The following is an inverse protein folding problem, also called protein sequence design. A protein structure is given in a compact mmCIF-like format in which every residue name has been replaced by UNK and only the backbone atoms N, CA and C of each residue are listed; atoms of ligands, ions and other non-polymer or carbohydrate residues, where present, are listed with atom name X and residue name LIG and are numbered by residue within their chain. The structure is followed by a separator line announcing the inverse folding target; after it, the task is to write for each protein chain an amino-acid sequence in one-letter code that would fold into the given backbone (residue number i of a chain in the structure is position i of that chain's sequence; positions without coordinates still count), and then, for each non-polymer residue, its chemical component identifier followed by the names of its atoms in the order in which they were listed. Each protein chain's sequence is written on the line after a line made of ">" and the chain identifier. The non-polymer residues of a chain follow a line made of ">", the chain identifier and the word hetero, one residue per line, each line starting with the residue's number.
data_IF_562834467412
#
_entry.id   IF_562834467412
#
_cell.length_a   1.000
_cell.length_b   1.000
_cell.length_c   1.000
_cell.angle_alpha   90.00
_cell.angle_beta   90.00
_cell.angle_gamma   90.00
#
_symmetry.space_group_name_H-M   'P 1'
#
loop_
_entity.id
_entity.type
_entity.pdbx_description
1 polymer ?
#
# COMPACT_ATOMS: atom_id res chain seq x y z
N UNK A 1 -45.36 32.10 24.80
CA UNK A 1 -44.92 33.55 25.61
C UNK A 1 -43.77 34.25 24.88
N UNK A 2 -44.32 35.31 24.79
CA UNK A 2 -43.22 36.77 24.06
C UNK A 2 -42.14 36.89 24.96
N UNK A 3 -41.20 37.16 24.26
CA UNK A 3 -39.62 37.40 24.75
C UNK A 3 -39.25 38.82 23.43
N UNK A 4 -39.21 39.34 23.41
CA UNK A 4 -38.86 41.37 24.31
C UNK A 4 -37.54 41.14 23.67
N UNK A 5 -37.19 42.01 22.54
CA UNK A 5 -36.23 42.87 21.77
C UNK A 5 -35.45 43.35 23.53
N UNK A 6 -34.47 43.48 23.35
CA UNK A 6 -33.85 44.93 23.83
C UNK A 6 -32.99 45.72 22.65
N UNK A 7 -33.07 46.62 22.60
CA UNK A 7 -32.27 47.87 21.76
C UNK A 7 -31.08 47.79 21.92
N UNK A 8 -30.31 48.15 21.08
CA UNK A 8 -28.87 48.57 21.36
C UNK A 8 -28.45 50.22 21.10
N UNK A 9 -27.68 51.11 21.98
CA UNK A 9 -27.85 52.50 21.19
C UNK A 9 -27.04 52.55 20.33
N UNK A 10 -27.35 53.32 19.28
CA UNK A 10 -26.60 53.84 18.09
C UNK A 10 -25.82 54.89 18.60
N UNK A 11 -24.62 54.36 18.61
CA UNK A 11 -23.38 55.07 18.87
C UNK A 11 -23.04 56.20 17.48
N UNK A 12 -23.19 57.34 17.68
CA UNK A 12 -23.22 58.16 16.10
C UNK A 12 -21.51 58.16 16.21
N UNK A 13 -20.98 57.35 15.19
CA UNK A 13 -19.58 57.54 15.19
C UNK A 13 -19.35 59.04 13.95
N UNK A 14 -18.43 60.47 14.55
CA UNK A 14 -18.66 61.38 13.35
C UNK A 14 -16.91 60.66 12.51
N UNK A 15 -17.06 60.87 11.61
CA UNK A 15 -16.18 60.64 10.54
C UNK A 15 -15.42 62.32 10.43
N UNK A 16 -14.14 62.03 11.32
CA UNK A 16 -13.08 62.68 11.15
C UNK A 16 -12.08 62.39 9.74
N UNK A 17 -12.07 63.36 8.86
CA UNK A 17 -11.16 62.41 7.59
C UNK A 17 -10.41 63.15 8.63
N UNK A 18 -8.73 62.41 8.73
CA UNK A 18 -7.36 62.47 9.08
C UNK A 18 -6.71 62.28 7.72
N UNK A 19 -6.37 62.93 7.16
CA UNK A 19 -5.29 63.13 6.15
C UNK A 19 -4.35 62.29 6.69
N UNK A 20 -3.86 61.27 6.57
CA UNK A 20 -2.78 60.71 6.89
C UNK A 20 -1.77 61.49 6.43
N UNK A 21 -0.59 61.72 7.02
CA UNK A 21 0.36 61.78 6.38
C UNK A 21 1.47 61.22 6.19
N UNK A 22 1.88 60.75 4.61
CA UNK A 22 3.21 59.56 4.28
C UNK A 22 4.27 59.88 4.84
N UNK A 23 4.65 58.97 5.80
CA UNK A 23 5.39 58.99 6.36
C UNK A 23 6.46 58.58 5.40
N UNK A 24 7.44 59.70 4.87
CA UNK A 24 8.61 59.71 4.27
C UNK A 24 10.05 58.85 5.25
N UNK A 25 10.59 57.83 4.45
CA UNK A 25 11.56 56.80 5.32
C UNK A 25 12.97 57.91 5.07
N UNK A 26 13.28 58.74 6.33
CA UNK A 26 14.76 58.89 6.05
C UNK A 26 15.62 58.11 6.63
N UNK A 27 16.25 57.57 5.53
CA UNK A 27 17.70 56.83 5.60
C UNK A 27 17.96 56.45 3.70
N UNK A 28 18.62 57.74 3.49
CA UNK A 28 19.44 56.63 2.20
C UNK A 28 18.92 57.88 1.26
N UNK A 29 19.89 59.04 1.00
CA UNK A 29 20.50 60.20 -0.30
C UNK A 29 19.23 60.56 -1.08
N UNK A 30 17.85 60.77 -0.74
CA UNK A 30 17.39 60.97 -2.04
C UNK A 30 17.05 62.80 -2.57
N UNK A 31 17.95 63.32 -1.98
CA UNK A 31 18.03 64.31 -1.80
C UNK A 31 19.26 64.84 -3.39
N UNK A 32 18.85 65.31 -4.58
CA UNK A 32 19.26 65.90 -5.76
C UNK A 32 19.51 67.30 -5.03
N UNK A 33 20.88 67.59 -5.92
CA UNK A 33 21.47 68.93 -5.77
C UNK A 33 20.70 70.36 -6.24
N UNK A 34 19.67 69.70 -7.77
CA UNK A 34 18.76 71.05 -7.99
C UNK A 34 17.25 69.99 -8.04
N UNK A 35 16.42 71.00 -7.68
CA UNK A 35 14.76 70.52 -7.51
C UNK A 35 14.68 70.93 -9.01
N UNK A 36 13.54 69.89 -9.94
CA UNK A 36 12.93 69.87 -10.63
C UNK A 36 11.84 68.94 -10.91
N UNK A 37 11.51 68.58 -12.17
CA UNK A 37 9.79 68.21 -12.28
C UNK A 37 9.93 66.47 -12.96
N UNK A 38 11.52 65.50 -12.41
CA UNK A 38 11.18 64.48 -12.45
C UNK A 38 10.36 63.36 -11.60
N UNK A 39 9.74 62.27 -11.91
CA UNK A 39 8.55 61.89 -11.82
C UNK A 39 8.55 60.28 -11.11
N UNK A 40 9.59 59.87 -11.89
CA UNK A 40 10.22 58.30 -12.06
C UNK A 40 10.86 57.74 -11.02
N UNK A 41 11.85 57.96 -11.04
CA UNK A 41 12.98 57.77 -9.73
C UNK A 41 12.89 58.58 -9.03
N UNK A 42 14.06 59.76 -8.59
CA UNK A 42 13.96 60.27 -7.36
C UNK A 42 13.11 61.77 -7.86
N UNK A 43 11.73 61.69 -7.30
CA UNK A 43 10.64 63.32 -7.46
C UNK A 43 11.50 64.03 -6.99
N UNK A 44 10.79 65.00 -8.04
CA UNK A 44 11.01 66.11 -7.57
C UNK A 44 12.75 66.83 -7.88
N UNK A 45 13.45 66.38 -8.73
CA UNK A 45 14.70 66.52 -8.95
C UNK A 45 14.89 66.78 -10.20
N UNK A 46 15.79 67.65 -11.15
CA UNK A 46 16.66 68.33 -12.40
C UNK A 46 16.31 67.08 -13.32
N UNK A 47 15.36 67.37 -14.36
CA UNK A 47 15.21 66.39 -15.42
C UNK A 47 14.72 67.43 -16.84
N UNK A 48 15.93 67.21 -17.24
CA UNK A 48 16.40 68.50 -18.34
C UNK A 48 15.55 68.40 -19.57
N UNK A 49 15.31 67.05 -20.18
CA UNK A 49 14.46 67.24 -21.12
C UNK A 49 12.70 66.37 -20.90
N UNK A 50 12.66 66.09 -19.65
CA UNK A 50 11.00 65.98 -19.26
C UNK A 50 10.30 64.70 -19.68
N UNK A 51 11.54 63.60 -19.32
CA UNK A 51 10.84 62.16 -19.69
C UNK A 51 10.21 61.25 -18.45
N UNK A 52 10.47 62.13 -17.47
CA UNK A 52 10.50 61.58 -15.87
C UNK A 52 11.76 61.34 -14.89
N UNK A 53 12.64 60.97 -16.06
CA UNK A 53 13.78 60.46 -15.31
C UNK A 53 15.02 61.87 -14.30
N UNK A 54 15.45 61.67 -13.73
CA UNK A 54 16.23 62.66 -13.24
C UNK A 54 17.46 62.60 -13.56
N UNK A 55 18.31 64.24 -14.00
CA UNK A 55 19.30 64.05 -14.08
C UNK A 55 20.73 63.46 -13.62
N UNK A 56 22.11 63.04 -14.07
CA UNK A 56 22.79 62.15 -13.04
C UNK A 56 23.31 63.65 -12.17
N UNK A 57 23.70 63.53 -10.66
CA UNK A 57 24.91 64.28 -9.96
C UNK A 57 25.41 63.55 -9.29
N UNK A 58 25.89 63.93 -8.48
CA UNK A 58 27.51 63.44 -7.82
C UNK A 58 26.78 62.25 -6.69
N UNK A 59 25.92 61.82 -6.62
CA UNK A 59 25.19 61.52 -5.70
C UNK A 59 24.10 60.01 -5.88
N UNK A 60 24.03 60.68 -7.35
CA UNK A 60 23.28 59.22 -8.10
C UNK A 60 23.67 59.42 -9.54
N UNK A 61 24.45 58.64 -10.05
CA UNK A 61 24.33 58.19 -11.56
C UNK A 61 24.01 57.18 -12.13
N UNK A 62 24.30 57.12 -13.36
CA UNK A 62 23.90 56.22 -14.70
C UNK A 62 23.72 55.00 -13.73
N UNK A 63 25.05 54.35 -13.04
CA UNK A 63 24.64 52.92 -12.47
C UNK A 63 23.47 52.61 -11.18
N UNK A 64 23.03 53.98 -10.72
CA UNK A 64 22.28 53.84 -9.28
C UNK A 64 20.86 53.97 -9.99
N UNK A 65 20.21 54.26 -11.49
CA UNK A 65 18.69 54.52 -11.89
C UNK A 65 19.13 56.53 -12.73
N UNK A 66 19.89 56.86 -12.30
CA UNK A 66 19.99 58.14 -13.03
C UNK A 66 19.63 58.31 -14.30
N UNK A 67 18.77 59.51 -15.11
CA UNK A 67 18.99 59.20 -16.44
C UNK A 67 20.27 59.03 -17.42
N UNK A 68 20.58 57.81 -18.13
CA UNK A 68 21.61 57.75 -19.24
C UNK A 68 21.69 58.89 -20.18
N UNK A 69 20.61 59.54 -20.46
CA UNK A 69 20.62 60.80 -21.41
C UNK A 69 19.38 61.85 -21.02
N UNK A 70 19.95 62.55 -19.85
CA UNK A 70 19.29 64.01 -19.81
C UNK A 70 19.03 64.74 -20.93
N UNK A 71 19.01 65.24 -22.01
CA UNK A 71 18.26 65.54 -23.04
C UNK A 71 17.98 65.14 -24.16
N UNK A 72 17.52 63.80 -24.04
CA UNK A 72 17.40 63.11 -25.11
C UNK A 72 15.66 62.10 -24.69
N UNK A 73 14.94 62.70 -24.41
CA UNK A 73 13.55 62.61 -23.60
C UNK A 73 12.79 61.35 -24.38
N UNK A 74 13.11 60.48 -25.04
CA UNK A 74 13.36 59.23 -25.70
C UNK A 74 14.06 57.94 -25.19
N UNK A 75 14.78 58.30 -24.11
CA UNK A 75 16.09 57.35 -23.89
C UNK A 75 16.19 57.60 -22.44
N UNK A 76 16.61 56.81 -21.89
CA UNK A 76 16.42 57.04 -20.23
C UNK A 76 17.31 56.26 -19.42
N UNK A 77 18.08 54.92 -20.39
CA UNK A 77 18.39 54.04 -19.86
C UNK A 77 19.54 53.21 -20.44
N UNK A 78 21.12 52.71 -20.18
CA UNK A 78 21.82 52.31 -20.90
C UNK A 78 22.46 51.40 -20.05
N UNK A 79 22.07 49.88 -20.64
CA UNK A 79 22.39 48.96 -19.63
C UNK A 79 23.71 48.04 -19.38
N UNK A 80 24.14 48.33 -21.12
CA UNK A 80 25.22 47.86 -21.19
C UNK A 80 27.12 48.70 -21.34
N UNK A 81 26.54 49.93 -21.27
CA UNK A 81 27.06 51.09 -20.71
C UNK A 81 27.84 51.41 -22.59
N UNK A 82 27.13 51.00 -23.65
CA UNK A 82 27.96 51.61 -24.90
C UNK A 82 28.00 52.77 -25.27
N UNK A 83 27.06 53.59 -24.96
CA UNK A 83 26.24 55.00 -25.04
C UNK A 83 25.52 55.22 -25.61
N UNK A 84 24.81 53.46 -26.88
CA UNK A 84 23.45 54.10 -27.02
C UNK A 84 22.14 53.71 -26.03
N UNK A 85 21.20 54.30 -26.05
CA UNK A 85 20.05 53.97 -25.13
C UNK A 85 19.09 52.86 -25.44
N UNK A 86 19.01 51.71 -24.34
CA UNK A 86 18.56 50.82 -23.93
C UNK A 86 16.79 50.97 -24.97
N UNK A 87 16.18 52.08 -25.97
CA UNK A 87 15.30 51.83 -26.95
C UNK A 87 15.50 52.27 -28.16
N UNK A 88 16.80 52.79 -28.16
CA UNK A 88 17.63 52.58 -29.79
C UNK A 88 18.58 51.39 -30.15
N UNK A 89 19.00 50.81 -28.89
CA UNK A 89 19.95 49.76 -29.16
C UNK A 89 18.94 48.24 -29.70
N UNK A 90 19.46 47.69 -30.03
CA UNK A 90 19.03 46.38 -30.75
C UNK A 90 19.84 45.28 -29.84
N UNK A 91 20.93 45.49 -28.95
CA UNK A 91 21.36 44.43 -28.22
C UNK A 91 21.46 45.33 -26.47
N UNK A 92 20.43 45.38 -26.12
CA UNK A 92 20.60 46.36 -24.86
C UNK A 92 21.23 45.92 -23.69
N UNK A 93 21.62 44.23 -23.69
CA UNK A 93 22.27 44.10 -22.52
C UNK A 93 24.01 43.33 -22.53
N UNK A 94 23.90 44.16 -24.49
CA UNK A 94 25.47 44.02 -24.84
C UNK A 94 26.21 42.18 -25.15
N UNK A 95 25.51 41.10 -24.93
CA UNK A 95 25.68 40.02 -25.32
C UNK A 95 26.12 39.61 -26.30
N UNK A 96 25.72 40.51 -27.46
CA UNK A 96 25.77 39.73 -28.90
C UNK A 96 24.96 39.49 -29.14
N UNK A 97 23.36 39.25 -28.26
CA UNK A 97 22.39 38.42 -28.80
C UNK A 97 21.11 39.40 -29.64
N UNK A 98 20.93 39.80 -30.18
CA UNK A 98 19.95 40.65 -30.68
C UNK A 98 18.07 41.13 -29.67
N UNK A 99 18.01 41.63 -29.22
CA UNK A 99 16.82 41.82 -28.50
C UNK A 99 15.59 41.12 -29.45
N UNK A 100 15.43 40.87 -30.39
CA UNK A 100 14.38 40.20 -31.04
C UNK A 100 14.52 39.17 -30.79
N UNK A 101 15.41 38.26 -30.51
CA UNK A 101 15.60 36.66 -30.58
C UNK A 101 16.18 36.26 -29.13
N UNK A 102 17.06 37.03 -28.35
CA UNK A 102 17.27 37.37 -27.01
C UNK A 102 15.52 37.20 -26.13
N UNK A 103 15.69 35.59 -25.60
CA UNK A 103 14.83 35.09 -24.24
C UNK A 103 14.73 36.05 -23.23
N UNK A 104 15.75 36.72 -22.84
CA UNK A 104 16.30 37.18 -21.44
C UNK A 104 17.14 38.69 -21.86
N UNK A 105 16.93 39.70 -22.24
CA UNK A 105 16.86 40.36 -22.73
C UNK A 105 17.67 41.79 -22.46
N UNK A 106 17.27 41.21 -20.82
CA UNK A 106 18.00 42.64 -20.06
C UNK A 106 19.34 41.91 -18.96
N UNK A 107 19.18 40.54 -19.19
CA UNK A 107 20.40 39.91 -18.42
C UNK A 107 21.57 39.04 -19.23
N UNK A 108 22.74 40.32 -19.26
CA UNK A 108 23.89 39.54 -20.37
C UNK A 108 24.21 38.22 -20.25
N UNK A 109 23.98 37.41 -19.13
CA UNK A 109 24.38 35.92 -18.92
C UNK A 109 23.89 34.84 -19.76
N UNK A 110 22.86 35.31 -20.31
CA UNK A 110 21.54 34.44 -20.55
C UNK A 110 20.74 35.10 -21.77
N UNK A 111 20.26 34.32 -22.88
CA UNK A 111 20.41 34.97 -24.28
C UNK A 111 19.11 33.71 -24.51
N UNK A 112 19.24 32.51 -24.73
CA UNK A 112 18.77 31.53 -25.60
C UNK A 112 17.69 30.46 -24.25
N UNK A 113 16.73 29.49 -25.01
CA UNK A 113 16.25 28.48 -24.42
C UNK A 113 15.87 27.56 -25.47
N UNK A 114 16.53 26.37 -25.56
CA UNK A 114 16.66 26.13 -27.03
C UNK A 114 15.35 25.04 -26.95
N UNK A 115 14.91 24.61 -25.55
CA UNK A 115 13.92 23.58 -25.42
C UNK A 115 12.27 24.16 -25.32
N UNK A 116 12.31 25.52 -24.86
CA UNK A 116 10.86 26.37 -23.95
C UNK A 116 10.67 25.89 -22.68
N UNK A 117 11.47 25.14 -22.05
CA UNK A 117 11.46 25.35 -20.49
C UNK A 117 11.64 26.50 -19.75
N UNK A 118 12.01 27.82 -19.68
CA UNK A 118 12.23 28.77 -19.07
C UNK A 118 13.57 28.55 -18.84
N UNK A 119 14.66 27.38 -18.92
CA UNK A 119 16.20 27.80 -18.32
C UNK A 119 16.57 27.92 -19.80
N UNK A 120 18.08 29.17 -19.01
CA UNK A 120 19.08 29.32 -20.08
C UNK A 120 19.74 28.03 -20.71
N UNK A 121 20.22 28.69 -22.03
CA UNK A 121 21.51 27.03 -22.22
C UNK A 121 22.61 27.15 -21.82
N UNK A 122 22.79 28.69 -21.33
CA UNK A 122 24.52 29.04 -21.21
C UNK A 122 24.48 28.89 -19.72
N UNK A 123 25.47 28.01 -19.47
CA UNK A 123 25.70 28.08 -17.89
C UNK A 123 26.79 29.17 -17.01
N UNK A 124 26.72 28.78 -15.53
CA UNK A 124 26.88 29.60 -14.68
C UNK A 124 25.92 30.95 -14.37
N UNK A 125 24.91 30.76 -14.76
CA UNK A 125 23.72 31.87 -14.23
C UNK A 125 22.87 30.85 -13.17
N UNK A 126 22.18 31.70 -12.61
CA UNK A 126 20.79 31.02 -11.45
C UNK A 126 20.16 30.55 -12.19
N UNK A 127 19.64 30.71 -13.74
CA UNK A 127 18.46 30.22 -14.45
C UNK A 127 19.02 29.24 -15.52
N UNK A 128 20.51 29.00 -15.64
CA UNK A 128 21.28 27.83 -16.71
C UNK A 128 20.42 26.90 -16.36
N UNK A 129 20.43 26.18 -17.52
CA UNK A 129 19.53 24.73 -17.61
C UNK A 129 20.48 23.96 -17.47
N UNK A 130 20.73 22.50 -17.15
CA UNK A 130 21.43 21.31 -17.40
C UNK A 130 21.23 20.46 -18.23
N UNK A 131 19.93 20.81 -18.75
CA UNK A 131 19.38 20.20 -19.77
C UNK A 131 19.10 20.61 -21.42
N UNK A 132 19.96 21.52 -21.72
CA UNK A 132 19.41 22.39 -22.79
C UNK A 132 18.99 22.37 -24.02
N UNK A 133 18.47 20.62 -24.20
CA UNK A 133 17.68 20.50 -24.94
C UNK A 133 16.73 19.28 -24.92
N UNK A 134 16.57 18.97 -23.73
CA UNK A 134 15.52 17.97 -22.94
C UNK A 134 14.46 18.56 -22.31
N UNK A 135 13.30 19.58 -22.54
CA UNK A 135 12.57 20.07 -21.88
C UNK A 135 12.04 19.47 -20.57
N UNK A 136 12.18 20.04 -19.30
CA UNK A 136 12.32 19.77 -18.44
C UNK A 136 12.19 21.17 -17.28
N UNK A 137 11.36 20.53 -15.96
CA UNK A 137 11.12 21.81 -14.69
C UNK A 137 11.38 21.27 -13.54
N UNK A 138 12.08 20.22 -13.53
CA UNK A 138 13.53 19.89 -12.57
C UNK A 138 14.07 21.07 -11.71
N UNK A 139 14.05 21.62 -10.68
CA UNK A 139 14.38 22.47 -9.71
C UNK A 139 15.11 22.25 -8.49
N UNK A 140 14.99 21.53 -8.04
CA UNK A 140 15.80 20.60 -6.97
C UNK A 140 17.45 20.33 -6.89
N UNK A 141 17.47 19.66 -8.19
CA UNK A 141 19.00 19.57 -8.95
C UNK A 141 18.50 19.29 -10.44
N UNK A 142 19.62 19.31 -11.12
CA UNK A 142 19.73 19.55 -12.33
C UNK A 142 18.45 20.44 -12.94
N UNK A 143 18.81 21.72 -12.37
CA UNK A 143 17.53 22.60 -13.22
C UNK A 143 17.44 22.61 -14.69
N UNK A 144 16.16 22.23 -14.95
CA UNK A 144 15.49 22.50 -16.41
C UNK A 144 15.72 20.96 -17.40
N UNK A 145 16.22 20.03 -16.07
CA UNK A 145 15.95 18.75 -17.02
C UNK A 145 14.85 17.77 -16.65
N UNK A 146 14.15 16.56 -17.30
CA UNK A 146 12.73 16.27 -17.53
C UNK A 146 12.54 15.77 -16.07
N UNK A 147 10.91 16.18 -16.00
CA UNK A 147 10.21 15.96 -14.53
C UNK A 147 8.65 15.61 -15.00
N UNK A 148 8.70 14.50 -14.86
CA UNK A 148 7.32 13.73 -15.03
C UNK A 148 6.21 13.91 -14.69
N UNK A 149 6.37 13.90 -13.30
CA UNK A 149 5.43 13.76 -12.72
C UNK A 149 5.24 15.65 -11.90
N UNK A 150 6.32 16.24 -11.69
CA UNK A 150 6.04 17.66 -11.81
C UNK A 150 6.58 18.09 -10.40
N UNK A 151 7.13 16.68 -9.04
CA UNK A 151 7.59 17.16 -8.09
C UNK A 151 8.83 18.21 -7.85
N UNK A 152 9.40 18.11 -8.84
CA UNK A 152 10.41 19.38 -8.97
C UNK A 152 11.95 18.50 -8.97
N UNK A 153 11.82 17.17 -8.83
CA UNK A 153 13.06 16.66 -8.64
C UNK A 153 12.75 16.02 -10.42
N UNK A 154 14.55 15.69 -10.91
CA UNK A 154 14.90 15.25 -11.94
C UNK A 154 14.17 14.10 -12.16
N UNK A 155 14.03 13.59 -13.04
CA UNK A 155 13.23 11.99 -13.64
C UNK A 155 14.56 10.80 -13.49
N UNK A 156 16.21 11.29 -13.63
CA UNK A 156 17.31 10.56 -13.23
C UNK A 156 17.54 10.59 -11.99
N UNK A 157 17.08 11.03 -10.67
CA UNK A 157 17.15 11.76 -9.34
C UNK A 157 15.76 10.95 -8.80
N UNK A 158 15.11 10.55 -9.26
CA UNK A 158 13.60 10.67 -8.57
C UNK A 158 13.35 8.73 -8.50
N UNK A 159 13.24 8.47 -7.27
CA UNK A 159 13.02 7.00 -7.31
C UNK A 159 11.44 6.85 -7.79
N UNK A 160 10.27 7.11 -7.72
CA UNK A 160 9.29 7.44 -8.48
C UNK A 160 9.01 8.63 -9.54
N UNK A 161 9.55 8.28 -10.79
CA UNK A 161 9.78 9.11 -11.55
C UNK A 161 8.50 9.81 -12.54
N UNK A 162 7.85 8.79 -12.42
CA UNK A 162 6.19 9.46 -13.00
C UNK A 162 5.18 9.49 -11.81
N UNK A 163 5.38 9.58 -10.61
CA UNK A 163 4.80 9.65 -9.51
C UNK A 163 3.09 9.08 -9.39
N UNK A 164 3.25 7.82 -9.68
CA UNK A 164 2.15 6.71 -9.48
C UNK A 164 1.95 6.24 -8.55
N UNK A 165 3.08 6.21 -7.41
CA UNK A 165 3.14 5.54 -6.26
C UNK A 165 3.86 4.05 -5.94
N UNK A 166 4.35 3.66 -6.81
CA UNK A 166 5.25 2.58 -6.95
C UNK A 166 6.61 3.35 -7.75
N UNK A 167 7.85 2.89 -6.55
CA UNK A 167 9.34 2.93 -7.01
C UNK A 167 9.59 2.45 -8.68
N UNK A 168 10.29 3.16 -8.70
CA UNK A 168 11.28 2.84 -10.62
C UNK A 168 12.01 1.55 -10.38
N UNK A 169 12.30 0.55 -9.24
CA UNK A 169 12.43 -0.18 -8.91
C UNK A 169 11.71 -1.59 -8.54
N UNK A 170 10.36 -1.39 -7.98
CA UNK A 170 9.78 -2.01 -7.38
C UNK A 170 8.86 -2.60 -8.69
N UNK A 171 8.90 -1.59 -9.71
CA UNK A 171 7.72 -1.63 -11.31
C UNK A 171 8.90 -2.56 -12.16
N UNK A 172 10.25 -2.14 -11.99
CA UNK A 172 11.12 -2.86 -12.88
C UNK A 172 10.75 -4.35 -12.58
N UNK A 173 11.15 -4.74 -10.64
CA UNK A 173 11.18 -5.87 -10.36
C UNK A 173 9.88 -6.57 -10.24
N UNK A 174 8.37 -6.28 -10.43
CA UNK A 174 7.40 -6.64 -10.74
C UNK A 174 7.65 -6.71 -12.43
N UNK A 175 8.03 -6.32 -12.89
CA UNK A 175 8.22 -6.82 -14.73
C UNK A 175 8.53 -8.03 -15.14
N UNK A 176 7.79 -9.16 -15.96
CA UNK A 176 7.95 -10.31 -15.97
C UNK A 176 8.39 -10.38 -17.43
N UNK A 177 8.49 -11.71 -17.50
CA UNK A 177 8.54 -12.19 -19.15
C UNK A 177 7.85 -11.71 -20.44
N UNK A 178 6.69 -11.54 -19.53
CA UNK A 178 5.71 -11.37 -20.22
C UNK A 178 4.90 -9.52 -19.99
N UNK A 179 5.18 -9.43 -19.04
CA UNK A 179 4.22 -7.61 -18.68
C UNK A 179 5.65 -6.66 -18.07
N UNK A 180 6.01 -5.70 -18.47
CA UNK A 180 6.87 -4.55 -18.33
C UNK A 180 6.21 -3.89 -18.39
N UNK A 181 6.34 -3.16 -16.81
CA UNK A 181 6.20 -1.93 -16.17
C UNK A 181 7.56 -0.63 -16.71
N UNK A 182 6.65 0.48 -16.92
CA UNK A 182 7.88 1.52 -17.50
C UNK A 182 7.42 2.59 -16.73
N UNK A 183 8.90 2.93 -15.86
CA UNK A 183 8.86 3.90 -14.78
C UNK A 183 8.75 5.44 -14.99
N UNK A 184 8.53 5.63 -16.47
CA UNK A 184 8.54 7.30 -16.44
C UNK A 184 6.82 7.11 -17.29
N UNK A 185 5.87 6.28 -16.93
CA UNK A 185 4.50 6.43 -17.33
C UNK A 185 3.23 5.76 -16.61
N UNK A 186 3.11 6.64 -15.98
CA UNK A 186 2.10 6.04 -14.54
C UNK A 186 0.78 5.72 -14.73
N UNK A 187 0.44 5.70 -16.33
CA UNK A 187 -0.67 4.56 -17.05
C UNK A 187 -0.06 2.66 -16.85
N UNK A 188 1.19 2.70 -16.34
CA UNK A 188 1.78 1.76 -16.49
C UNK A 188 2.46 0.99 -14.95
N UNK A 189 1.59 1.11 -13.89
CA UNK A 189 1.64 0.98 -12.81
C UNK A 189 1.38 -0.15 -12.55
N UNK A 190 2.24 -1.45 -11.58
CA UNK A 190 1.53 -2.83 -11.39
C UNK A 190 0.61 -2.57 -9.80
N UNK A 191 -0.65 -3.48 -9.98
CA UNK A 191 -0.97 -3.54 -9.01
C UNK A 191 -0.50 -3.73 -7.13
N UNK A 192 -1.01 -2.43 -6.61
CA UNK A 192 -0.67 -2.58 -5.11
C UNK A 192 -2.34 -2.35 -4.60
N UNK A 193 -2.66 -2.87 -3.76
CA UNK A 193 -3.70 -3.18 -3.13
C UNK A 193 -4.39 -2.66 -1.71
N UNK A 194 -2.95 -2.49 -0.94
CA UNK A 194 -2.84 -2.40 0.30
C UNK A 194 -2.73 -0.57 0.35
N UNK A 195 -1.97 -0.69 -0.87
CA UNK A 195 -1.10 0.98 -1.23
C UNK A 195 0.00 1.00 -0.59
N UNK A 196 0.80 0.03 -0.24
CA UNK A 196 1.76 0.39 1.05
C UNK A 196 3.13 0.36 0.27
N UNK A 197 3.17 0.95 -1.55
CA UNK A 197 4.39 0.94 -2.70
C UNK A 197 4.90 -0.13 -2.64
N UNK A 198 4.64 -1.36 -2.44
CA UNK A 198 5.11 -2.87 -2.69
C UNK A 198 3.75 -3.26 -3.60
N UNK A 199 4.17 -3.64 -5.02
CA UNK A 199 3.43 -4.27 -5.60
C UNK A 199 2.99 -5.35 -5.24
N UNK A 200 1.93 -6.33 -5.95
CA UNK A 200 1.14 -7.05 -5.35
C UNK A 200 2.14 -8.69 -5.79
N UNK A 201 2.86 -8.15 -6.56
CA UNK A 201 3.93 -9.66 -6.90
C UNK A 201 5.09 -9.68 -6.14
N UNK A 202 5.35 -8.58 -5.37
CA UNK A 202 6.63 -8.82 -4.70
C UNK A 202 6.30 -8.38 -3.02
N UNK A 203 4.70 -7.91 -2.46
CA UNK A 203 4.66 -8.28 -1.50
C UNK A 203 4.50 -9.68 -1.38
N UNK A 204 4.47 -10.32 0.48
CA UNK A 204 3.81 -11.09 1.30
C UNK A 204 2.76 -11.00 1.94
N UNK A 205 2.09 -9.90 1.84
CA UNK A 205 0.61 -9.42 2.41
C UNK A 205 0.38 -8.32 2.14
N UNK A 206 -0.66 -8.76 0.43
CA UNK A 206 -1.63 -7.17 -0.15
C UNK A 206 -2.17 -6.97 0.59
N UNK A 207 -2.82 -6.83 1.84
CA UNK A 207 -4.19 -6.83 2.22
C UNK A 207 -3.71 -5.89 3.48
N UNK A 208 -2.36 -6.24 4.00
CA UNK A 208 -1.84 -5.62 5.21
C UNK A 208 -2.51 -5.44 6.69
N UNK A 209 -3.34 -7.02 6.64
CA UNK A 209 -4.31 -7.52 7.93
C UNK A 209 -3.33 -8.21 9.16
N UNK A 210 -1.83 -8.96 8.52
CA UNK A 210 -0.61 -9.09 9.36
C UNK A 210 -0.54 -10.69 8.65
N UNK A 211 -1.74 -11.13 8.24
CA UNK A 211 -1.38 -12.19 7.70
C UNK A 211 -0.61 -12.85 6.03
N UNK A 212 0.20 -13.18 6.21
CA UNK A 212 0.58 -13.70 4.68
C UNK A 212 -0.12 -14.26 3.51
N UNK A 213 0.35 -14.14 2.62
CA UNK A 213 -0.25 -14.57 1.44
C UNK A 213 -0.42 -15.53 1.41
N UNK A 214 0.35 -16.84 1.60
CA UNK A 214 0.84 -17.87 1.78
C UNK A 214 -0.04 -18.45 2.27
N UNK A 215 0.08 -18.42 3.76
CA UNK A 215 -0.81 -19.11 4.64
C UNK A 215 -2.61 -18.86 4.31
N UNK A 216 -3.04 -17.58 4.08
CA UNK A 216 -4.27 -17.11 3.38
C UNK A 216 -4.76 -18.03 2.21
N UNK A 217 -3.86 -17.79 1.22
CA UNK A 217 -4.33 -19.11 0.30
C UNK A 217 -4.55 -20.57 0.50
N UNK A 218 -3.29 -20.83 1.32
CA UNK A 218 -3.26 -21.92 1.90
C UNK A 218 -4.67 -22.51 3.06
N UNK A 219 -5.08 -21.74 3.28
CA UNK A 219 -5.86 -20.82 4.29
C UNK A 219 -7.57 -21.32 3.29
N UNK A 220 -7.78 -20.09 2.75
CA UNK A 220 -8.59 -19.95 1.30
C UNK A 220 -8.88 -18.78 1.98
N UNK A 221 -8.71 -17.92 3.02
CA UNK A 221 -9.11 -16.23 2.90
C UNK A 221 -8.70 -15.87 1.78
N UNK A 222 -9.21 -14.60 1.58
CA UNK A 222 -8.80 -13.48 0.07
C UNK A 222 -7.57 -12.65 0.38
N UNK A 223 -6.72 -12.60 0.16
CA UNK A 223 -5.12 -12.04 0.25
C UNK A 223 -5.68 -10.63 0.01
N UNK A 224 -6.57 -9.91 -0.81
CA UNK A 224 -6.87 -8.69 -1.27
C UNK A 224 -8.19 -8.11 -0.19
N UNK A 225 -8.44 -8.67 0.97
CA UNK A 225 -9.74 -8.35 2.02
C UNK A 225 -8.88 -8.38 2.98
N UNK A 226 -8.38 -7.57 3.86
CA UNK A 226 -8.25 -7.49 5.19
C UNK A 226 -9.71 -7.89 5.82
N UNK A 227 -10.65 -7.57 6.18
CA UNK A 227 -11.60 -8.20 6.71
C UNK A 227 -11.84 -9.79 6.97
N UNK A 228 -11.28 -10.39 6.02
CA UNK A 228 -11.53 -11.58 5.56
C UNK A 228 -10.76 -12.56 6.12
N UNK A 229 -9.50 -12.81 7.46
CA UNK A 229 -8.76 -13.29 7.90
C UNK A 229 -9.33 -14.66 7.96
N UNK A 230 -8.03 -15.67 8.10
CA UNK A 230 -8.13 -17.57 8.45
C UNK A 230 -8.81 -17.50 9.51
N UNK A 231 -8.94 -16.11 10.98
CA UNK A 231 -9.60 -16.22 11.65
C UNK A 231 -11.17 -16.40 11.96
N UNK A 232 -11.46 -15.58 10.83
CA UNK A 232 -12.94 -15.20 10.52
C UNK A 232 -13.59 -15.92 9.28
N UNK A 233 -13.00 -16.51 8.82
CA UNK A 233 -13.41 -17.58 7.86
C UNK A 233 -14.69 -18.51 7.85
N UNK A 234 -14.54 -18.70 8.93
CA UNK A 234 -15.81 -19.49 9.45
C UNK A 234 -16.43 -18.56 10.50
N UNK A 235 -18.05 -18.97 9.89
CA UNK A 235 -19.12 -17.97 10.91
C UNK A 235 -18.87 -16.92 10.53
N UNK A 236 -17.91 -15.77 10.00
CA UNK A 236 -17.90 -14.10 10.14
C UNK A 236 -17.61 -13.68 11.25
N UNK A 237 -16.61 -14.74 12.06
CA UNK A 237 -16.53 -14.36 13.62
C UNK A 237 -15.10 -14.47 14.03
N UNK A 238 -14.74 -13.88 14.45
CA UNK A 238 -13.25 -14.34 15.15
C UNK A 238 -12.82 -15.41 15.92
N UNK A 239 -12.66 -16.77 15.81
CA UNK A 239 -11.96 -18.11 16.19
C UNK A 239 -11.09 -18.16 17.06
N UNK A 240 -10.03 -17.31 16.49
CA UNK A 240 -8.71 -18.04 17.32
C UNK A 240 -7.89 -16.26 17.59
N UNK A 241 -6.77 -17.33 18.44
CA UNK A 241 -5.93 -16.87 18.81
C UNK A 241 -4.40 -17.26 18.73
N UNK A 242 -3.73 -16.57 19.18
CA UNK A 242 -2.21 -17.10 19.25
C UNK A 242 -1.61 -17.59 20.95
N UNK A 243 -0.66 -18.32 20.77
CA UNK A 243 -0.16 -18.83 22.26
C UNK A 243 1.34 -18.50 22.13
N UNK A 244 1.71 -17.91 22.63
CA UNK A 244 3.44 -17.72 22.39
C UNK A 244 4.35 -18.06 23.64
N UNK A 245 3.72 -19.21 24.67
CA UNK A 245 4.08 -19.86 25.75
C UNK A 245 3.83 -18.51 26.96
N UNK A 246 3.33 -19.45 28.12
CA UNK A 246 4.04 -19.05 29.64
C UNK A 246 2.74 -18.66 30.14
N UNK A 247 2.49 -17.91 31.20
CA UNK A 247 1.16 -17.72 32.30
C UNK A 247 0.93 -15.85 32.54
N UNK A 248 1.52 -15.49 31.76
CA UNK A 248 1.76 -13.89 31.59
C UNK A 248 0.13 -13.25 30.60
N UNK A 249 -0.06 -12.33 31.02
CA UNK A 249 -1.15 -11.40 30.43
C UNK A 249 -0.76 -11.63 28.90
N UNK A 250 0.83 -11.52 28.50
CA UNK A 250 1.22 -11.34 27.15
C UNK A 250 1.03 -12.74 26.00
N UNK A 251 0.91 -13.56 26.87
CA UNK A 251 1.09 -14.83 26.36
C UNK A 251 0.25 -15.38 25.43
N UNK A 252 -0.71 -14.96 24.98
CA UNK A 252 -2.20 -14.68 24.35
C UNK A 252 -1.81 -13.45 23.04
N UNK A 253 -2.17 -13.81 21.95
CA UNK A 253 -1.97 -12.55 20.71
C UNK A 253 -3.26 -13.04 19.82
N UNK A 254 -3.82 -11.85 19.14
CA UNK A 254 -4.62 -11.94 17.72
C UNK A 254 -3.91 -11.66 16.57
N UNK A 255 -2.61 -11.38 16.69
CA UNK A 255 -1.54 -11.29 15.23
C UNK A 255 -0.67 -12.68 14.87
N UNK A 256 -0.57 -12.14 13.73
CA UNK A 256 0.09 -13.63 13.65
C UNK A 256 1.90 -13.50 13.58
N UNK A 257 2.16 -14.72 14.51
CA UNK A 257 3.21 -15.45 14.40
C UNK A 257 3.45 -16.98 14.74
N UNK A 258 3.98 -16.81 13.82
CA UNK A 258 4.90 -18.09 13.41
C UNK A 258 5.27 -19.03 14.09
N UNK A 259 5.68 -18.54 15.33
CA UNK A 259 6.68 -19.38 16.54
C UNK A 259 5.79 -19.62 17.43
N UNK A 260 4.20 -19.24 17.61
CA UNK A 260 3.50 -19.35 18.24
C UNK A 260 2.28 -20.30 18.09
N UNK A 261 1.86 -21.08 18.88
CA UNK A 261 0.76 -21.85 18.67
C UNK A 261 -0.88 -21.35 18.67
N UNK A 262 -1.54 -21.22 16.99
CA UNK A 262 -2.33 -20.95 16.72
C UNK A 262 -3.84 -22.20 17.38
N UNK A 263 -4.69 -21.93 17.63
CA UNK A 263 -5.72 -22.14 18.30
C UNK A 263 -7.08 -21.21 17.64
N UNK A 264 -7.79 -22.04 16.65
CA UNK A 264 -8.70 -21.27 15.60
C UNK A 264 -8.99 -22.51 15.13
N UNK A 265 -10.45 -22.32 14.57
CA UNK A 265 -11.57 -22.72 14.23
C UNK A 265 -10.53 -23.25 12.44
N UNK A 266 -9.62 -22.56 11.71
CA UNK A 266 -8.92 -22.44 10.37
C UNK A 266 -7.87 -23.87 11.12
N UNK A 267 -7.36 -23.41 11.63
CA UNK A 267 -6.06 -24.67 12.26
C UNK A 267 -7.00 -25.45 12.63
N UNK A 268 -7.99 -25.82 13.09
CA UNK A 268 -8.57 -27.13 13.36
C UNK A 268 -8.56 -28.34 11.98
N UNK A 269 -9.22 -26.92 11.08
CA UNK A 269 -9.68 -27.62 9.96
C UNK A 269 -8.88 -28.03 9.01
N UNK A 270 -8.02 -27.30 9.13
CA UNK A 270 -6.48 -27.87 8.33
C UNK A 270 -6.17 -29.42 8.82
N UNK A 271 -5.75 -29.56 10.23
CA UNK A 271 -5.62 -31.06 10.82
C UNK A 271 -6.47 -31.96 10.39
N UNK A 272 -7.88 -31.44 10.42
CA UNK A 272 -8.74 -32.23 10.57
C UNK A 272 -8.79 -32.93 9.03
N UNK A 273 -8.53 -31.88 7.92
CA UNK A 273 -8.77 -32.02 6.35
C UNK A 273 -7.56 -32.90 5.66
N UNK A 274 -6.18 -32.31 6.47
CA UNK A 274 -4.82 -33.32 5.59
C UNK A 274 -4.75 -34.41 6.52
N UNK A 275 -5.30 -34.39 7.49
CA UNK A 275 -4.38 -35.58 8.47
C UNK A 275 -5.65 -36.90 8.82
N UNK A 276 -6.55 -36.21 9.36
CA UNK A 276 -7.49 -37.10 9.89
C UNK A 276 -8.86 -37.41 9.06
N UNK A 277 -9.01 -36.63 7.81
CA UNK A 277 -10.60 -37.27 7.05
C UNK A 277 -10.44 -39.03 6.82
N UNK A 278 -9.32 -39.29 6.31
CA UNK A 278 -9.48 -40.43 5.98
C UNK A 278 -9.47 -41.53 7.32
N UNK A 279 -8.96 -41.35 8.35
CA UNK A 279 -8.94 -42.06 10.20
C UNK A 279 -10.50 -41.93 10.26
N UNK A 280 -11.07 -40.63 10.36
CA UNK A 280 -12.13 -39.88 10.90
C UNK A 280 -13.27 -41.04 9.95
N UNK A 281 -13.45 -40.98 8.66
CA UNK A 281 -14.02 -41.58 8.11
C UNK A 281 -14.15 -43.07 8.10
N UNK A 282 -13.16 -43.60 8.38
CA UNK A 282 -12.78 -44.99 8.50
C UNK A 282 -13.72 -45.57 9.82
N UNK A 283 -13.77 -44.59 10.74
CA UNK A 283 -14.29 -44.68 12.50
C UNK A 283 -16.38 -45.42 12.01
N UNK A 284 -16.85 -45.01 11.69
CA UNK A 284 -18.29 -45.17 11.18
C UNK A 284 -18.19 -46.62 10.46
N UNK A 285 -17.09 -47.47 9.78
CA UNK A 285 -17.16 -48.16 9.18
C UNK A 285 -16.10 -49.17 10.24
N UNK A 286 -15.42 -49.12 11.21
CA UNK A 286 -14.84 -49.85 12.07
C UNK A 286 -16.32 -50.33 12.95
N UNK A 287 -16.93 -49.47 13.38
CA UNK A 287 -17.61 -49.43 14.61
C UNK A 287 -18.87 -50.50 13.64
N UNK A 288 -18.97 -50.18 12.42
CA UNK A 288 -20.32 -51.33 11.39
C UNK A 288 -19.71 -52.32 11.43
N UNK A 289 -18.57 -52.72 11.07
CA UNK A 289 -17.79 -54.33 11.57
C UNK A 289 -17.90 -54.25 12.76
N UNK A 290 -17.64 -53.71 13.81
CA UNK A 290 -17.54 -54.28 15.18
C UNK A 290 -18.94 -54.65 15.41
N UNK A 291 -20.17 -53.83 15.39
CA UNK A 291 -21.56 -54.34 15.82
C UNK A 291 -22.14 -55.05 14.74
N UNK A 292 -21.89 -55.40 13.71
CA UNK A 292 -22.33 -56.96 12.63
C UNK A 292 -21.45 -58.07 13.52
N UNK A 293 -20.12 -57.80 13.69
CA UNK A 293 -19.35 -59.31 13.68
C UNK A 293 -20.07 -60.03 15.69
N UNK A 294 -20.24 -58.47 16.60
CA UNK A 294 -20.71 -58.84 17.64
C UNK A 294 -22.36 -59.32 17.34
N UNK A 295 -23.20 -59.00 16.46
CA UNK A 295 -24.11 -59.43 15.87
C UNK A 295 -24.41 -60.91 15.97
N UNK A 296 -23.76 -61.08 14.71
CA UNK A 296 -23.47 -62.47 14.57
C UNK A 296 -22.97 -63.71 15.75
N UNK A 297 -22.02 -63.30 16.11
CA UNK A 297 -21.09 -63.52 17.73
C UNK A 297 -22.56 -64.13 18.62
N UNK A 298 -23.54 -63.56 18.77
CA UNK A 298 -24.72 -63.65 19.53
C UNK A 298 -25.71 -64.69 18.80
N UNK A 299 -25.59 -64.06 17.89
CA UNK A 299 -26.87 -65.10 17.33
C UNK A 299 -26.84 -66.47 17.13
N UNK A 300 -25.41 -66.92 16.90
CA UNK A 300 -24.20 -67.98 17.31
C UNK A 300 -24.68 -68.64 18.19
N UNK A 301 -24.61 -67.56 19.37
CA UNK A 301 -24.61 -68.22 21.05
C UNK A 301 -26.04 -68.51 21.37
N UNK A 302 -26.83 -67.70 20.79
CA UNK A 302 -28.77 -68.44 20.99
C UNK A 302 -28.48 -69.38 20.38
N UNK A 303 -28.37 -69.91 19.12
CA UNK A 303 -28.53 -70.80 18.31
C UNK A 303 -27.81 -71.83 18.95
N UNK A 304 -26.93 -71.86 19.48
CA UNK A 304 -25.93 -72.85 20.42
C UNK A 304 -27.29 -73.44 21.64
N UNK A 305 -27.76 -72.25 22.47
CA UNK A 305 -28.45 -72.72 23.60
C UNK A 305 -29.59 -72.65 23.34
N UNK A 306 -30.51 -72.72 21.83
CA UNK A 306 -31.99 -73.35 21.87
C UNK A 306 -31.82 -74.78 21.39
N UNK A 307 -30.37 -75.05 20.70
CA UNK A 307 -30.61 -76.13 19.67
C UNK A 307 -30.95 -77.56 20.59
N UNK A 308 -31.93 -78.51 19.96
CA UNK A 308 -32.67 -79.27 20.19
C UNK A 308 -32.45 -80.79 20.32
N UNK A 309 -31.17 -80.92 19.09
CA UNK A 309 -30.35 -81.94 18.84
C UNK A 309 -29.46 -82.05 18.31
N UNK A 310 -28.71 -83.26 18.74
CA UNK A 310 -26.79 -83.44 18.34
C UNK A 310 -26.65 -83.09 16.76
N UNK A 311 -27.47 -83.51 16.17
CA UNK A 311 -27.12 -83.35 14.88
C UNK A 311 -27.19 -81.66 14.52
N UNK A 312 -28.24 -80.35 15.06
CA UNK A 312 -27.93 -79.34 14.95
C UNK A 312 -26.43 -78.72 15.65
N UNK A 313 -26.23 -79.30 16.61
CA UNK A 313 -25.06 -78.82 17.05
C UNK A 313 -23.50 -79.20 16.34
N UNK A 314 -23.87 -80.26 15.57
CA UNK A 314 -23.09 -80.19 14.48
C UNK A 314 -22.55 -79.61 13.25
N UNK A 315 -23.86 -79.26 12.94
CA UNK A 315 -24.35 -78.27 11.96
C UNK A 315 -23.65 -76.98 12.14
N UNK A 316 -24.00 -76.17 13.43
CA UNK A 316 -23.62 -75.15 14.26
C UNK A 316 -21.87 -75.47 14.25
N UNK A 317 -21.25 -76.28 14.80
CA UNK A 317 -19.58 -76.14 14.53
C UNK A 317 -19.31 -75.94 13.72
N UNK A 318 -19.59 -76.69 12.01
CA UNK A 318 -19.39 -76.07 10.85
C UNK A 318 -19.08 -74.87 10.82
N UNK A 319 -20.05 -74.46 10.89
CA UNK A 319 -20.79 -73.20 10.89
C UNK A 319 -19.94 -72.09 11.34
N UNK A 320 -19.51 -72.43 12.66
CA UNK A 320 -18.52 -71.22 13.42
C UNK A 320 -17.28 -71.61 12.79
N UNK A 321 -16.75 -72.71 12.34
CA UNK A 321 -15.39 -72.71 11.97
C UNK A 321 -15.60 -71.96 10.65
N UNK A 322 -16.31 -72.08 10.03
CA UNK A 322 -15.90 -71.14 8.61
C UNK A 322 -16.35 -70.07 9.06
N UNK A 323 -17.17 -69.43 9.81
CA UNK A 323 -17.31 -67.92 10.13
C UNK A 323 -16.01 -67.58 10.69
N UNK A 324 -15.32 -68.34 11.09
CA UNK A 324 -13.65 -67.88 11.96
C UNK A 324 -13.08 -67.99 10.44
N UNK A 325 -13.19 -68.93 9.57
CA UNK A 325 -11.96 -69.08 8.02
C UNK A 325 -12.08 -67.89 7.37
N UNK A 326 -13.80 -67.15 7.54
CA UNK A 326 -14.05 -65.58 6.72
C UNK A 326 -13.73 -64.60 7.30
N UNK A 327 -12.93 -64.90 8.28
CA UNK A 327 -12.90 -63.81 9.34
C UNK A 327 -14.66 -62.70 9.70
N UNK A 328 -15.85 -63.63 10.08
CA UNK A 328 -16.62 -62.91 10.58
C UNK A 328 -16.98 -63.00 11.58
N UNK A 329 -16.19 -63.69 12.19
CA UNK A 329 -15.80 -63.60 13.93
C UNK A 329 -14.74 -63.93 14.13
N UNK A 330 -14.41 -63.02 15.19
CA UNK A 330 -13.14 -63.05 15.96
C UNK A 330 -12.70 -64.40 16.54
N UNK A 331 -11.24 -64.62 16.30
CA UNK A 331 -10.91 -65.87 16.78
C UNK A 331 -11.37 -66.55 18.13
N UNK A 332 -11.26 -65.48 19.06
CA UNK A 332 -11.62 -65.42 20.90
C UNK A 332 -12.98 -65.99 20.70
N UNK A 333 -13.76 -65.22 19.69
CA UNK A 333 -15.35 -65.12 19.45
C UNK A 333 -15.34 -66.80 19.48
N UNK A 334 -14.66 -67.40 18.54
CA UNK A 334 -15.03 -68.86 18.02
C UNK A 334 -14.42 -69.87 18.96
N UNK A 335 -13.56 -69.63 19.53
CA UNK A 335 -13.15 -70.33 20.59
C UNK A 335 -14.24 -69.98 21.92
N UNK A 336 -14.59 -69.16 22.42
CA UNK A 336 -15.63 -69.40 23.26
C UNK A 336 -17.37 -70.02 23.30
N UNK A 337 -17.36 -69.75 21.62
CA UNK A 337 -18.32 -70.86 21.29
C UNK A 337 -18.22 -72.32 20.75
N UNK A 338 -17.00 -72.74 20.64
CA UNK A 338 -16.71 -74.03 20.73
C UNK A 338 -16.69 -74.55 21.86
N UNK A 339 -15.96 -73.44 22.83
CA UNK A 339 -16.28 -74.20 24.61
C UNK A 339 -18.10 -74.55 24.90
N UNK A 340 -18.72 -73.52 24.46
CA UNK A 340 -20.49 -73.75 24.55
C UNK A 340 -20.87 -74.71 23.82
N UNK A 341 -20.52 -75.06 22.82
CA UNK A 341 -21.04 -76.49 21.86
C UNK A 341 -20.43 -77.31 22.84
N UNK A 342 -18.99 -77.72 23.18
CA UNK A 342 -18.48 -78.58 24.21
C UNK A 342 -19.84 -79.05 25.40
N UNK A 343 -19.76 -77.66 25.65
CA UNK A 343 -20.66 -78.00 26.90
C UNK A 343 -21.94 -78.72 26.46
N UNK A 344 -22.72 -77.73 25.67
CA UNK A 344 -24.34 -78.68 25.29
C UNK A 344 -24.22 -79.64 25.00
N UNK A 345 -23.15 -80.02 24.21
CA UNK A 345 -23.13 -81.50 23.90
C UNK A 345 -23.29 -82.43 24.78
N UNK A 346 -22.33 -82.15 25.90
CA UNK A 346 -21.80 -83.13 26.97
C UNK A 346 -23.29 -83.17 27.95
N UNK A 347 -24.00 -81.73 27.72
CA UNK A 347 -25.83 -81.95 28.56
C UNK A 347 -26.29 -82.85 27.73
N UNK A 348 -26.65 -82.89 26.23
CA UNK A 348 -27.03 -83.72 25.88
C UNK A 348 -26.41 -85.08 25.84
N UNK A 349 -25.49 -85.67 25.83
CA UNK A 349 -24.83 -86.73 26.46
C UNK A 349 -24.74 -87.23 27.24
N UNK A 350 -24.96 -86.30 28.22
CA UNK A 350 -25.74 -86.63 30.11
C UNK A 350 -26.99 -86.75 29.93
N UNK A 351 -27.95 -86.45 29.38
CA UNK A 351 -29.22 -86.34 29.31
C UNK A 351 -30.05 -87.59 28.66
N UNK A 352 -29.15 -88.02 27.71
CA UNK A 352 -29.48 -88.91 26.96
C UNK A 352 -28.88 -90.38 27.45
N UNK A 353 -28.20 -90.38 28.14
CA UNK A 353 -27.86 -91.67 29.02
C UNK A 353 -28.14 -91.53 30.61
N UNK A 354 -29.06 -90.54 30.87
CA UNK A 354 -30.20 -90.78 32.07
C UNK A 354 -31.62 -91.25 31.55
N UNK A 355 -31.85 -91.39 30.25
CA UNK A 355 -33.20 -91.42 29.63
C UNK A 355 -32.69 -93.43 29.72
N UNK A 356 -31.63 -93.28 29.01
CA UNK A 356 -31.52 -95.01 28.78
C UNK A 356 -31.48 -95.86 29.91
N UNK A 357 -31.22 -94.94 31.30
CA UNK A 357 -31.15 -95.82 32.25
C UNK A 357 -32.13 -96.35 33.38
N UNK A 358 -33.26 -95.55 32.65
CA UNK A 358 -34.71 -95.58 33.64
C UNK A 358 -35.68 -96.52 32.74
N UNK A 359 -35.62 -97.13 31.54
CA UNK A 359 -35.97 -98.07 30.64
C UNK A 359 -35.86 -100.07 31.33
#
# INVERSE_FOLDING_TARGET
>A
MTMKSKGVPLLLATILLFSVPVYADETGSTACEESGQSTEDRVGCLDSDGDGWSDPDVNWNETMGADAFPFDANESRDLDGDGIGDVADEDMDGDSSPDDVDVWPEDPGIWSDSDGDGYADQGLHEKSDNCPYIYGKSRFRLKGCSDIDGDFTPDEYDDDADGDGIRNEMERSASSGTILYDPYNAASTPLDSDKDTIPDVLDDDNDNDGWPDDVELDRGSDIYDKDETPFNLYFDSNTGFFYSGGLSGDSFSSEYDAESIEISLSALSEIVFEELVIPLLLVPIYFAIFFARRGEYKKCLAEIECAKSLKELIELESKVNLMVKEKRIKVYHGLVLRNALEESESKYKSAVMFLDEEE
#
